data_IF_997500638175
#
_entry.id   IF_997500638175
#
_cell.length_a   1.000
_cell.length_b   1.000
_cell.length_c   1.000
_cell.angle_alpha   90.00
_cell.angle_beta   90.00
_cell.angle_gamma   90.00
#
_symmetry.space_group_name_H-M   'P 1'
#
loop_
_entity.id
_entity.type
_entity.pdbx_description
1 polymer ?
#
# COMPACT_ATOMS: atom_id res chain seq x y z
N UNK A 1 -38.03 11.48 -5.96
CA UNK A 1 -38.34 10.15 -5.35
C UNK A 1 -37.07 9.73 -4.49
N UNK A 2 -37.00 9.78 -3.27
CA UNK A 2 -36.54 9.59 -2.33
C UNK A 2 -36.06 8.49 -2.22
N UNK A 3 -34.65 8.09 -2.94
CA UNK A 3 -34.07 6.43 -2.63
C UNK A 3 -33.67 6.67 -0.72
N UNK A 4 -34.05 5.56 -0.24
CA UNK A 4 -34.34 5.50 0.86
C UNK A 4 -32.88 4.48 1.01
N UNK A 5 -31.81 5.12 2.15
CA UNK A 5 -30.90 4.46 2.88
C UNK A 5 -31.05 2.90 2.86
N UNK A 6 -30.31 2.00 2.32
CA UNK A 6 -30.30 0.24 2.59
C UNK A 6 -29.42 0.03 3.18
N UNK A 7 -29.09 1.14 4.20
CA UNK A 7 -27.63 0.26 5.30
C UNK A 7 -27.39 1.60 5.94
N UNK A 8 -26.50 0.76 7.26
CA UNK A 8 -26.11 1.99 7.97
C UNK A 8 -24.91 1.30 8.58
N UNK A 9 -23.49 2.12 8.74
CA UNK A 9 -22.12 2.28 9.08
C UNK A 9 -22.38 2.93 10.02
N UNK A 10 -21.97 2.29 11.50
CA UNK A 10 -22.20 3.11 13.11
C UNK A 10 -20.39 3.19 13.90
N UNK A 11 -20.20 4.35 13.88
CA UNK A 11 -18.70 4.50 14.60
C UNK A 11 -19.17 5.29 16.14
N UNK A 12 -18.55 4.96 17.43
CA UNK A 12 -19.26 5.49 18.62
C UNK A 12 -20.39 5.92 18.68
N UNK A 13 -21.31 5.04 18.42
CA UNK A 13 -22.74 5.54 18.19
C UNK A 13 -22.98 6.58 17.38
N UNK A 14 -22.41 6.94 16.01
CA UNK A 14 -22.68 7.94 15.38
C UNK A 14 -23.68 6.84 13.80
N UNK A 15 -24.38 6.71 13.47
CA UNK A 15 -24.72 6.25 12.05
C UNK A 15 -24.71 7.46 10.91
N UNK A 16 -23.90 6.34 9.78
CA UNK A 16 -23.88 7.33 8.72
C UNK A 16 -24.60 6.07 7.69
N UNK A 17 -25.94 6.98 7.36
CA UNK A 17 -26.35 5.66 6.24
C UNK A 17 -26.11 5.86 5.27
N UNK A 18 -26.44 4.60 4.02
CA UNK A 18 -25.53 4.47 2.94
C UNK A 18 -26.82 3.89 2.10
N UNK A 19 -26.32 3.99 0.32
CA UNK A 19 -27.16 3.62 -0.38
C UNK A 19 -26.08 2.61 -1.16
N UNK A 20 -26.25 1.59 -2.34
CA UNK A 20 -25.67 0.93 -3.38
C UNK A 20 -26.12 1.35 -4.12
N UNK A 21 -25.01 1.77 -5.19
CA UNK A 21 -25.41 2.24 -6.73
C UNK A 21 -26.69 1.29 -7.23
N UNK A 22 -27.65 2.24 -8.37
CA UNK A 22 -29.16 1.34 -8.68
C UNK A 22 -28.65 -0.11 -8.92
N UNK A 23 -29.08 -0.98 -8.57
CA UNK A 23 -29.06 -2.10 -9.65
C UNK A 23 -29.39 -3.56 -8.66
N UNK A 24 -28.23 -3.18 -7.31
CA UNK A 24 -27.98 -4.66 -6.49
C UNK A 24 -28.68 -4.30 -5.11
N UNK A 25 -29.73 -5.33 -4.59
CA UNK A 25 -30.27 -5.53 -3.78
C UNK A 25 -29.49 -6.55 -2.61
N UNK A 26 -28.37 -7.45 -3.28
CA UNK A 26 -28.48 -8.75 -2.96
C UNK A 26 -26.90 -8.78 -2.74
N UNK A 27 -26.39 -8.85 -1.89
CA UNK A 27 -24.81 -8.94 -1.36
C UNK A 27 -24.18 -10.63 -1.22
N UNK A 28 -23.78 -11.72 -2.48
CA UNK A 28 -23.93 -13.07 -2.13
C UNK A 28 -22.42 -13.08 -2.32
N UNK A 29 -21.94 -13.64 -0.95
CA UNK A 29 -20.82 -13.91 -0.67
C UNK A 29 -20.44 -15.87 -0.76
N UNK A 30 -19.51 -15.95 -1.66
CA UNK A 30 -19.31 -17.36 -1.67
C UNK A 30 -17.55 -17.73 -0.93
N UNK A 31 -17.08 -16.99 -1.09
CA UNK A 31 -15.71 -17.27 -0.03
C UNK A 31 -15.48 -17.14 1.21
N UNK A 32 -13.95 -17.02 1.52
CA UNK A 32 -13.59 -17.34 3.21
C UNK A 32 -13.42 -15.56 3.25
N UNK A 33 -14.39 -15.22 4.81
CA UNK A 33 -14.19 -13.43 5.31
C UNK A 33 -12.87 -13.41 5.80
N UNK A 34 -11.80 -12.57 5.75
CA UNK A 34 -10.63 -12.16 5.79
C UNK A 34 -10.79 -10.96 7.10
N UNK A 35 -10.21 -11.27 8.15
CA UNK A 35 -9.74 -10.03 9.04
C UNK A 35 -8.50 -9.38 9.50
N UNK A 36 -8.10 -8.17 9.27
CA UNK A 36 -6.79 -7.97 9.96
C UNK A 36 -5.83 -7.96 8.57
N UNK A 37 -6.04 -8.76 7.98
CA UNK A 37 -5.41 -8.59 6.37
C UNK A 37 -5.82 -9.69 5.72
N UNK A 38 -4.77 -9.84 4.62
CA UNK A 38 -4.67 -10.61 3.31
C UNK A 38 -3.41 -11.58 3.40
N UNK A 39 -3.64 -12.55 3.28
CA UNK A 39 -2.77 -14.06 2.87
C UNK A 39 -1.52 -13.15 1.72
N UNK A 40 -0.40 -13.82 2.12
CA UNK A 40 0.89 -13.17 0.98
C UNK A 40 0.34 -13.93 -0.36
N UNK A 41 0.03 -15.03 -0.91
CA UNK A 41 -0.10 -15.59 -1.45
C UNK A 41 -1.61 -15.29 -2.02
N UNK A 42 -1.71 -14.02 -3.23
CA UNK A 42 -3.55 -14.14 -3.15
C UNK A 42 -3.69 -14.39 -4.77
N UNK A 43 -2.99 -15.93 -5.40
CA UNK A 43 -3.05 -16.08 -6.86
C UNK A 43 -4.86 -16.45 -6.47
N UNK A 44 -5.53 -16.60 -5.97
CA UNK A 44 -7.09 -16.68 -5.91
C UNK A 44 -7.61 -15.98 -5.07
N UNK A 45 -7.44 -14.51 -5.05
CA UNK A 45 -8.21 -13.23 -4.32
C UNK A 45 -8.41 -12.60 -6.04
N UNK A 46 -9.01 -12.00 -6.38
CA UNK A 46 -9.78 -11.13 -7.00
C UNK A 46 -10.23 -9.85 -5.93
N UNK A 47 -9.41 -9.16 -5.79
CA UNK A 47 -9.49 -7.76 -5.71
C UNK A 47 -10.08 -6.40 -6.68
N UNK A 48 -10.73 -5.80 -5.59
CA UNK A 48 -11.79 -4.19 -6.52
C UNK A 48 -10.64 -3.67 -6.06
N UNK A 49 -10.15 -2.70 -6.84
CA UNK A 49 -9.68 -1.69 -7.32
C UNK A 49 -9.79 -0.50 -6.01
N UNK A 50 -11.20 -0.51 -5.71
CA UNK A 50 -11.29 0.27 -4.56
C UNK A 50 -10.81 -0.34 -2.66
N UNK A 51 -10.31 -1.60 -3.00
CA UNK A 51 -9.63 -1.75 -1.68
C UNK A 51 -8.11 -1.70 -1.86
N UNK A 52 -7.63 -0.63 -1.58
CA UNK A 52 -6.28 0.34 -2.07
C UNK A 52 -5.17 -0.75 -0.93
N UNK A 53 -6.23 -0.56 -0.16
CA UNK A 53 -5.28 -1.10 1.17
C UNK A 53 -4.37 -2.30 1.02
N UNK A 54 -5.20 -3.66 0.63
CA UNK A 54 -4.94 -4.76 -0.13
C UNK A 54 -3.89 -4.67 -0.81
N UNK A 55 -4.30 -4.15 -2.10
CA UNK A 55 -2.90 -4.17 -3.03
C UNK A 55 -1.64 -3.65 -2.69
N UNK A 56 -2.06 -2.42 -2.09
CA UNK A 56 -0.29 -2.06 -1.38
C UNK A 56 0.24 -2.60 0.00
N UNK A 57 -0.14 -3.75 0.57
CA UNK A 57 -0.10 -4.72 1.54
C UNK A 57 -0.67 -4.03 2.63
N UNK A 58 -0.79 -2.92 3.16
CA UNK A 58 -1.23 -2.36 4.27
C UNK A 58 -2.34 -3.28 5.15
N UNK A 59 -1.71 -4.52 6.20
CA UNK A 59 -2.61 -5.18 6.45
C UNK A 59 -2.76 -4.12 7.84
N UNK A 60 -3.74 -4.31 8.08
CA UNK A 60 -4.30 -3.54 10.21
C UNK A 60 -3.33 -3.85 10.84
N UNK A 61 -2.79 -3.59 12.10
CA UNK A 61 -2.13 -3.49 13.06
C UNK A 61 -2.81 -3.00 14.06
N UNK A 62 -3.07 -3.76 15.34
CA UNK A 62 -3.69 -2.94 16.25
C UNK A 62 -4.86 -4.12 17.02
N UNK A 63 -5.75 -3.68 17.45
CA UNK A 63 -6.39 -4.34 18.74
C UNK A 63 -8.22 -4.49 17.75
N UNK A 64 -8.57 -5.84 17.80
CA UNK A 64 -10.25 -6.32 17.77
C UNK A 64 -10.74 -6.91 18.79
N UNK A 65 -11.77 -6.70 19.10
CA UNK A 65 -12.49 -7.34 19.99
C UNK A 65 -14.12 -7.40 19.61
N UNK A 66 -14.96 -7.96 20.46
CA UNK A 66 -16.18 -8.11 20.08
C UNK A 66 -16.96 -8.29 18.48
N UNK A 67 -16.60 -8.92 18.00
CA UNK A 67 -16.95 -9.14 16.54
C UNK A 67 -18.24 -10.22 16.93
N UNK A 68 -19.34 -9.48 15.42
CA UNK A 68 -20.73 -9.81 15.59
C UNK A 68 -20.76 -9.97 14.18
N UNK A 69 -21.81 -11.54 13.95
CA UNK A 69 -21.87 -11.68 12.45
C UNK A 69 -23.45 -11.81 12.70
N UNK A 70 -24.13 -11.60 11.97
CA UNK A 70 -25.79 -11.58 12.18
C UNK A 70 -26.51 -11.45 13.47
N UNK A 71 -26.06 -11.30 14.12
CA UNK A 71 -25.62 -11.01 15.97
C UNK A 71 -25.41 -11.59 16.58
N UNK A 72 -24.66 -12.91 16.29
CA UNK A 72 -24.37 -13.83 16.73
C UNK A 72 -22.68 -13.66 17.26
N UNK A 73 -22.29 -13.56 18.44
CA UNK A 73 -20.68 -13.26 18.66
C UNK A 73 -19.87 -14.27 18.41
N UNK A 74 -18.86 -13.93 17.52
CA UNK A 74 -17.78 -14.52 17.26
C UNK A 74 -16.51 -14.47 18.18
N UNK A 75 -16.10 -15.91 18.86
CA UNK A 75 -14.50 -15.91 19.20
C UNK A 75 -13.63 -15.44 18.74
N UNK A 76 -13.08 -14.14 18.47
CA UNK A 76 -11.89 -14.11 17.40
C UNK A 76 -11.03 -14.52 18.03
N UNK A 77 -10.32 -14.78 19.41
CA UNK A 77 -9.23 -15.29 19.91
C UNK A 77 -9.21 -16.55 20.15
N UNK A 78 -10.51 -16.98 20.04
CA UNK A 78 -10.38 -18.79 19.56
C UNK A 78 -9.93 -19.23 18.43
N UNK A 79 -10.75 -18.55 17.76
CA UNK A 79 -10.96 -18.51 15.77
C UNK A 79 -9.28 -18.62 15.55
N UNK A 80 -8.31 -17.35 15.95
CA UNK A 80 -6.67 -17.58 16.20
C UNK A 80 -6.18 -18.22 16.48
N UNK A 81 -6.29 -18.70 17.64
CA UNK A 81 -5.33 -20.12 18.21
C UNK A 81 -5.71 -21.53 17.56
N UNK A 82 -7.32 -21.52 16.66
CA UNK A 82 -7.39 -23.00 16.05
C UNK A 82 -6.53 -23.05 15.07
N UNK A 83 -6.83 -21.89 14.39
CA UNK A 83 -6.54 -21.18 12.84
C UNK A 83 -4.84 -21.34 13.19
N UNK A 84 -3.85 -21.68 14.38
CA UNK A 84 -2.61 -20.41 14.37
C UNK A 84 -2.15 -19.20 13.05
N UNK A 85 -2.65 -18.63 13.54
CA UNK A 85 -2.51 -17.49 13.46
C UNK A 85 -1.33 -16.52 13.59
N UNK A 86 -0.08 -16.47 12.69
CA UNK A 86 0.85 -16.19 13.04
C UNK A 86 1.01 -14.88 13.35
N UNK A 87 1.62 -13.84 14.05
CA UNK A 87 1.71 -12.54 14.60
C UNK A 87 0.14 -11.90 15.32
N UNK A 88 -0.38 -13.20 15.30
CA UNK A 88 -1.87 -12.59 16.11
C UNK A 88 -1.49 -13.02 18.07
N UNK A 89 -1.95 -11.85 18.77
CA UNK A 89 -1.56 -12.01 20.19
C UNK A 89 -3.12 -12.43 20.84
N UNK A 90 -3.28 -13.06 21.32
CA UNK A 90 -4.57 -13.22 22.58
C UNK A 90 -4.95 -12.11 23.84
N UNK A 91 -3.63 -11.01 23.36
CA UNK A 91 -4.13 -9.80 24.74
C UNK A 91 -3.65 -8.96 23.31
N UNK A 92 -4.41 -7.79 24.05
CA UNK A 92 -4.32 -6.20 23.51
C UNK A 92 -4.17 -5.35 24.71
N UNK A 93 -2.92 -4.91 24.68
CA UNK A 93 -2.41 -3.71 25.47
C UNK A 93 -1.69 -3.47 24.63
N UNK A 94 -1.37 -1.16 25.06
CA UNK A 94 -0.67 -0.75 24.39
C UNK A 94 0.59 -0.46 25.46
N UNK A 95 1.67 -0.94 24.88
CA UNK A 95 2.87 -0.81 25.59
C UNK A 95 3.13 1.16 25.32
N UNK A 96 3.79 0.98 27.25
CA UNK A 96 3.98 2.62 27.23
C UNK A 96 5.55 2.54 27.19
N UNK A 97 6.47 1.63 26.57
CA UNK A 97 7.71 2.29 26.28
C UNK A 97 7.46 2.13 24.63
N UNK A 98 8.15 3.86 24.16
CA UNK A 98 8.26 4.39 22.88
C UNK A 98 9.27 3.56 22.54
N UNK A 99 8.80 2.17 21.51
CA UNK A 99 10.33 1.96 20.71
C UNK A 99 11.16 2.49 19.96
N UNK A 100 10.88 3.93 19.28
CA UNK A 100 11.78 4.60 18.67
C UNK A 100 12.81 5.24 19.76
N UNK A 101 12.55 5.30 21.07
CA UNK A 101 13.62 6.04 21.78
C UNK A 101 14.75 5.05 21.88
N UNK A 102 14.60 3.91 21.92
CA UNK A 102 16.54 3.20 21.30
C UNK A 102 17.00 3.68 20.36
N UNK A 103 16.65 4.55 19.62
CA UNK A 103 16.97 4.57 18.33
C UNK A 103 17.44 3.65 17.25
N UNK A 104 15.74 2.89 16.96
CA UNK A 104 16.65 1.45 16.03
C UNK A 104 16.99 2.08 15.05
N UNK A 105 16.41 2.94 13.88
CA UNK A 105 16.56 3.04 12.63
C UNK A 105 18.45 3.55 12.65
N UNK A 106 18.82 2.92 11.64
CA UNK A 106 20.03 3.45 11.40
C UNK A 106 20.31 4.02 10.03
N UNK A 107 21.80 4.89 9.69
CA UNK A 107 21.24 5.43 8.84
C UNK A 107 21.12 7.03 8.48
N UNK A 108 20.44 7.84 9.09
CA UNK A 108 19.35 8.51 9.30
C UNK A 108 18.04 8.37 8.92
N UNK A 109 17.79 6.81 9.14
CA UNK A 109 16.16 6.73 8.87
C UNK A 109 15.83 7.28 9.73
N UNK A 110 13.98 7.79 9.42
CA UNK A 110 13.16 8.11 10.24
C UNK A 110 12.48 7.33 10.92
N UNK A 111 12.68 7.50 12.53
CA UNK A 111 11.96 6.21 13.61
C UNK A 111 10.74 6.98 13.28
N UNK A 112 9.53 6.05 13.43
CA UNK A 112 8.14 6.65 13.35
C UNK A 112 7.35 5.19 14.50
N UNK A 113 6.59 5.87 15.31
CA UNK A 113 6.22 4.55 16.82
C UNK A 113 4.73 4.14 15.63
N UNK A 114 4.80 2.75 16.32
CA UNK A 114 4.00 2.41 15.38
C UNK A 114 3.10 1.42 16.64
N UNK A 115 1.88 0.25 16.47
CA UNK A 115 1.26 -0.13 17.82
C UNK A 115 2.00 -1.21 18.08
N UNK A 116 2.90 -1.31 19.46
CA UNK A 116 3.93 -2.05 19.71
C UNK A 116 5.25 -2.50 19.02
N UNK A 117 5.13 -2.11 17.86
CA UNK A 117 6.32 -1.77 17.11
C UNK A 117 6.89 -0.50 16.57
N UNK A 118 8.03 -0.37 16.07
CA UNK A 118 8.92 0.82 15.63
C UNK A 118 8.86 0.31 14.15
N UNK A 119 8.66 1.82 13.04
CA UNK A 119 8.85 1.76 11.58
C UNK A 119 10.26 2.43 11.54
N UNK A 120 10.73 2.09 10.51
CA UNK A 120 11.62 2.62 10.20
C UNK A 120 11.46 3.08 8.63
N UNK A 121 11.49 4.58 8.09
CA UNK A 121 11.41 5.40 6.68
C UNK A 121 12.70 5.18 6.61
N UNK A 122 13.05 4.46 5.64
CA UNK A 122 14.76 4.53 4.77
C UNK A 122 14.67 5.50 3.65
N UNK A 123 13.29 5.81 3.13
CA UNK A 123 13.61 6.64 2.06
C UNK A 123 14.11 7.76 1.70
N UNK A 124 14.81 7.78 0.91
CA UNK A 124 16.14 9.18 0.94
C UNK A 124 17.29 8.72 1.60
N UNK A 125 17.43 7.28 1.91
CA UNK A 125 18.77 7.57 3.10
C UNK A 125 19.76 6.91 2.43
N UNK A 126 20.13 6.02 1.26
CA UNK A 126 20.48 4.96 1.04
C UNK A 126 20.65 3.71 1.62
N UNK A 127 19.60 3.56 2.27
CA UNK A 127 19.82 1.82 2.40
C UNK A 127 18.33 1.31 2.54
N UNK A 128 17.98 0.35 2.86
CA UNK A 128 16.80 -0.62 3.31
C UNK A 128 17.01 -1.96 4.47
N UNK A 129 15.94 -2.11 4.35
CA UNK A 129 16.07 -3.42 5.60
C UNK A 129 15.25 -2.99 6.37
N UNK A 130 14.69 -3.73 8.04
CA UNK A 130 13.65 -3.37 8.39
C UNK A 130 13.98 -1.94 9.48
N UNK A 131 15.74 -2.11 9.99
CA UNK A 131 16.20 -1.26 10.67
C UNK A 131 17.24 0.26 9.25
N UNK A 132 17.37 -0.10 8.39
CA UNK A 132 17.47 0.88 7.61
C UNK A 132 19.29 0.22 7.51
N UNK A 133 19.91 -0.88 8.14
CA UNK A 133 20.81 -1.45 8.26
C UNK A 133 21.46 -2.24 6.94
N UNK A 134 20.98 -2.42 5.93
CA UNK A 134 21.56 -2.76 4.77
C UNK A 134 21.83 -1.88 4.25
N UNK A 135 22.96 -1.33 3.87
CA UNK A 135 23.48 -0.08 2.54
C UNK A 135 22.84 -0.64 1.04
N UNK A 136 22.49 -0.11 1.00
CA UNK A 136 21.78 0.00 -0.93
C UNK A 136 23.39 -0.66 -1.42
N UNK A 137 24.17 0.27 -1.52
CA UNK A 137 25.57 0.52 -1.98
C UNK A 137 26.40 -1.01 -1.51
N UNK A 138 26.58 -1.57 -0.08
CA UNK A 138 27.35 -2.98 -0.14
C UNK A 138 26.39 -4.02 -0.22
N UNK A 139 25.09 -3.80 -0.01
CA UNK A 139 24.83 -4.91 -0.83
C UNK A 139 24.97 -5.52 -1.86
N UNK A 140 25.16 -4.19 -3.05
CA UNK A 140 25.58 -4.01 -4.12
C UNK A 140 26.53 -5.17 -4.65
N UNK A 141 27.90 -4.69 -3.32
CA UNK A 141 29.30 -5.56 -3.41
C UNK A 141 28.95 -6.27 -3.05
N UNK A 142 28.38 -7.09 -2.21
CA UNK A 142 28.70 -8.38 -1.74
C UNK A 142 27.30 -9.35 -2.47
N UNK A 143 26.37 -8.71 -2.93
CA UNK A 143 25.54 -9.76 -3.77
C UNK A 143 26.17 -9.60 -5.27
N UNK A 144 26.19 -8.47 -5.92
CA UNK A 144 27.19 -8.57 -6.87
C UNK A 144 28.21 -9.53 -7.40
N UNK A 145 29.05 -10.39 -6.31
CA UNK A 145 29.73 -11.72 -6.82
C UNK A 145 28.96 -12.90 -6.82
N UNK A 146 27.98 -12.73 -6.48
CA UNK A 146 26.94 -13.98 -6.47
C UNK A 146 25.83 -14.25 -7.42
N UNK A 147 24.98 -12.80 -7.54
CA UNK A 147 23.62 -12.98 -8.14
C UNK A 147 23.44 -11.38 -8.39
N UNK A 148 23.92 -11.14 -9.59
CA UNK A 148 23.52 -9.59 -10.19
C UNK A 148 22.37 -8.81 -10.08
N UNK A 149 23.50 -7.14 -9.47
CA UNK A 149 22.54 -6.52 -9.60
C UNK A 149 21.27 -5.54 -8.90
N UNK A 150 21.47 -5.12 -7.85
CA UNK A 150 20.77 -4.00 -7.75
C UNK A 150 20.87 -2.92 -8.64
N UNK A 151 20.16 -3.17 -10.08
CA UNK A 151 20.58 -2.18 -10.93
C UNK A 151 20.65 -0.63 -10.94
N UNK A 152 21.63 -0.53 -11.17
CA UNK A 152 22.11 1.35 -11.52
C UNK A 152 21.58 1.19 -13.06
N UNK A 153 20.77 1.90 -13.51
CA UNK A 153 20.42 2.15 -15.13
C UNK A 153 21.02 2.88 -15.46
N UNK A 154 21.89 3.15 -16.12
CA UNK A 154 22.34 3.99 -16.97
C UNK A 154 21.36 4.22 -18.06
N UNK A 155 21.04 5.62 -18.66
CA UNK A 155 20.23 5.51 -19.82
C UNK A 155 21.07 6.81 -20.64
N UNK A 156 21.03 6.44 -21.54
CA UNK A 156 21.94 7.49 -22.42
C UNK A 156 20.87 8.66 -23.47
N UNK A 157 19.71 8.19 -23.27
CA UNK A 157 18.71 8.89 -24.08
C UNK A 157 17.80 8.11 -24.91
N UNK A 158 18.45 6.74 -25.19
CA UNK A 158 18.01 6.15 -26.50
C UNK A 158 17.75 4.51 -25.20
N UNK A 159 17.69 4.16 -24.63
CA UNK A 159 17.39 3.08 -23.50
C UNK A 159 16.26 2.89 -23.03
N UNK A 160 15.20 2.06 -22.32
CA UNK A 160 14.24 1.94 -21.84
C UNK A 160 14.13 0.59 -21.30
N UNK A 161 13.75 0.45 -19.94
CA UNK A 161 13.20 -0.73 -19.09
C UNK A 161 11.71 -0.87 -19.22
N UNK A 162 11.69 -2.09 -19.29
CA UNK A 162 9.87 -2.67 -19.57
C UNK A 162 9.76 -3.42 -18.25
N UNK A 163 8.90 -3.10 -16.90
CA UNK A 163 8.27 -3.77 -16.21
C UNK A 163 6.88 -4.72 -16.77
N UNK A 164 7.18 -5.95 -16.85
CA UNK A 164 5.80 -6.67 -17.47
C UNK A 164 4.84 -6.98 -16.08
N UNK A 165 3.83 -6.23 -15.75
CA UNK A 165 2.95 -6.86 -14.67
C UNK A 165 2.36 -7.78 -14.85
N UNK A 166 2.30 -9.07 -14.48
CA UNK A 166 2.10 -10.35 -14.69
C UNK A 166 0.19 -10.64 -15.06
N UNK A 167 -0.18 -9.35 -14.23
CA UNK A 167 -1.88 -9.60 -14.16
C UNK A 167 -2.04 -7.78 -14.67
N UNK A 168 -3.31 -7.47 -15.38
CA UNK A 168 -3.38 -6.06 -15.53
C UNK A 168 -3.87 -5.63 -14.37
N UNK A 169 -3.20 -4.92 -13.90
CA UNK A 169 -3.79 -3.91 -12.78
C UNK A 169 -4.32 -2.44 -12.45
N UNK A 170 -5.29 -3.08 -11.70
CA UNK A 170 -5.90 -1.70 -11.52
C UNK A 170 -5.79 -1.46 -10.19
N UNK A 171 -5.74 -0.01 -9.75
CA UNK A 171 -5.17 0.62 -8.52
C UNK A 171 -6.02 2.17 -8.74
N UNK A 172 -6.76 2.54 -7.67
CA UNK A 172 -7.44 3.70 -6.79
C UNK A 172 -6.22 4.23 -6.28
N UNK A 173 -5.15 3.18 -5.96
CA UNK A 173 -3.76 4.25 -4.57
C UNK A 173 -2.56 3.65 -4.86
N UNK A 174 -1.33 4.12 -5.26
CA UNK A 174 -0.24 4.04 -5.94
C UNK A 174 0.84 4.24 -4.62
N UNK A 175 1.84 3.65 -4.27
CA UNK A 175 2.91 4.20 -3.24
C UNK A 175 4.13 4.09 -4.58
N UNK A 176 4.43 4.95 -4.94
CA UNK A 176 5.86 4.59 -5.61
C UNK A 176 6.97 5.72 -5.40
N UNK A 177 8.07 5.16 -5.43
CA UNK A 177 9.37 5.99 -4.68
C UNK A 177 10.50 5.34 -5.51
N UNK A 178 11.41 6.63 -6.34
CA UNK A 178 12.56 6.20 -7.18
C UNK A 178 13.61 7.43 -6.74
N UNK A 179 14.79 6.64 -7.23
CA UNK A 179 16.13 7.71 -7.12
C UNK A 179 16.39 8.40 -8.59
N UNK A 180 17.05 9.09 -8.64
CA UNK A 180 17.57 9.76 -9.99
C UNK A 180 18.24 10.49 -9.84
N UNK A 181 19.28 10.69 -11.07
CA UNK A 181 20.04 11.81 -11.32
C UNK A 181 20.14 11.81 -12.73
N UNK A 182 19.81 13.46 -13.00
CA UNK A 182 20.31 13.68 -14.31
C UNK A 182 20.60 15.28 -14.56
N UNK A 183 21.34 15.67 -15.36
CA UNK A 183 22.35 16.97 -16.03
C UNK A 183 20.99 17.32 -16.55
N UNK A 184 20.46 16.95 -17.28
CA UNK A 184 18.77 17.16 -18.74
C UNK A 184 17.79 17.90 -17.74
N UNK A 185 17.40 19.46 -17.91
CA UNK A 185 16.35 19.50 -17.48
C UNK A 185 14.88 18.74 -18.30
N UNK A 186 14.69 18.20 -18.73
CA UNK A 186 13.71 17.15 -19.74
C UNK A 186 14.14 15.94 -19.85
N UNK A 187 12.77 15.17 -19.51
CA UNK A 187 12.76 13.75 -19.43
C UNK A 187 12.02 12.73 -18.87
N UNK A 188 11.66 11.91 -19.39
CA UNK A 188 10.58 11.16 -18.74
C UNK A 188 11.40 9.50 -17.41
N UNK A 189 11.17 9.96 -16.25
CA UNK A 189 11.39 8.96 -15.18
C UNK A 189 10.58 7.64 -15.49
N UNK A 190 9.51 7.68 -15.26
CA UNK A 190 8.43 6.73 -15.18
C UNK A 190 7.24 6.96 -15.86
N UNK A 191 7.04 5.81 -16.49
CA UNK A 191 5.37 6.13 -16.77
C UNK A 191 4.39 4.71 -16.78
N UNK A 192 3.87 4.55 -16.23
CA UNK A 192 2.85 3.06 -16.28
C UNK A 192 1.81 3.13 -17.62
N UNK A 193 1.58 2.25 -18.47
CA UNK A 193 0.88 2.58 -19.79
C UNK A 193 -0.06 1.41 -19.28
N UNK A 194 -1.26 1.33 -20.11
CA UNK A 194 -2.60 0.72 -20.38
C UNK A 194 -2.35 0.03 -21.73
N UNK A 195 -3.02 -1.12 -22.12
CA UNK A 195 -3.23 -0.90 -23.91
C UNK A 195 -4.41 -1.28 -24.00
N UNK A 196 -5.57 -0.82 -22.88
CA UNK A 196 -7.33 -0.60 -23.74
C UNK A 196 -7.06 0.78 -23.31
N UNK A 197 -6.59 1.95 -22.86
CA UNK A 197 -7.01 3.04 -22.10
C UNK A 197 -6.18 4.18 -22.47
N UNK A 198 -6.01 5.40 -22.32
CA UNK A 198 -4.97 6.17 -22.45
C UNK A 198 -4.65 6.84 -20.90
N UNK A 199 -4.74 5.69 -19.74
CA UNK A 199 -4.47 6.13 -18.53
C UNK A 199 -3.47 5.92 -17.98
N UNK A 200 -2.30 7.01 -17.61
CA UNK A 200 -0.75 6.63 -16.96
C UNK A 200 -0.87 7.76 -16.12
N UNK A 201 0.00 7.34 -14.90
CA UNK A 201 0.98 7.63 -14.04
C UNK A 201 2.42 8.16 -14.64
N UNK A 202 2.69 9.48 -14.84
CA UNK A 202 3.96 9.66 -15.43
C UNK A 202 4.38 10.60 -14.39
N UNK A 203 5.82 10.28 -13.78
CA UNK A 203 6.82 11.22 -13.42
C UNK A 203 8.10 11.92 -14.43
N UNK A 204 7.86 12.96 -14.79
CA UNK A 204 8.79 13.70 -15.97
C UNK A 204 9.25 14.89 -14.95
N UNK A 205 10.71 15.18 -15.71
CA UNK A 205 11.69 16.39 -15.51
C UNK A 205 11.17 17.42 -16.64
N UNK A 206 10.31 18.55 -15.95
CA UNK A 206 9.72 19.44 -16.79
C UNK A 206 10.93 21.24 -15.81
N UNK A 207 11.28 21.33 -16.67
CA UNK A 207 12.64 22.72 -16.62
C UNK A 207 12.92 22.38 -15.14
N UNK A 208 13.95 21.23 -15.00
CA UNK A 208 14.38 20.84 -14.12
C UNK A 208 13.46 20.85 -12.91
N UNK A 209 12.96 20.53 -13.15
CA UNK A 209 11.59 20.03 -11.56
C UNK A 209 10.58 18.90 -12.12
N UNK A 210 10.83 17.96 -11.17
CA UNK A 210 9.90 17.06 -11.07
C UNK A 210 8.06 17.60 -11.48
N UNK A 211 7.53 16.55 -12.09
CA UNK A 211 5.99 17.11 -12.50
C UNK A 211 5.53 15.43 -12.66
N UNK A 212 4.73 15.52 -11.48
CA UNK A 212 3.40 14.16 -11.82
C UNK A 212 2.32 14.50 -12.50
N UNK A 213 1.65 13.28 -13.56
CA UNK A 213 0.94 13.34 -14.02
C UNK A 213 0.01 12.58 -13.98
N UNK A 214 -1.22 12.62 -13.93
CA UNK A 214 -2.24 11.32 -13.78
C UNK A 214 -2.99 11.58 -14.78
N UNK A 215 -3.42 10.41 -15.68
CA UNK A 215 -4.57 10.94 -17.14
C UNK A 215 -5.04 9.48 -16.51
N UNK A 216 -6.51 9.11 -16.40
CA UNK A 216 -7.63 8.59 -16.64
C UNK A 216 -8.65 8.23 -17.05
N UNK A 217 -8.11 8.66 -18.09
CA UNK A 217 -9.29 8.56 -19.41
C UNK A 217 -10.91 9.70 -19.37
N UNK A 218 -10.60 10.45 -18.34
CA UNK A 218 -11.76 11.26 -18.16
C UNK A 218 -11.49 12.79 -17.83
N UNK A 219 -11.94 13.59 -19.06
CA UNK A 219 -11.45 15.34 -18.81
C UNK A 219 -11.86 15.90 -17.45
N UNK A 220 -10.32 16.02 -17.04
CA UNK A 220 -9.80 16.90 -16.70
C UNK A 220 -10.85 17.84 -15.03
N UNK A 221 -11.45 16.78 -14.31
CA UNK A 221 -11.63 17.28 -12.94
C UNK A 221 -10.53 17.70 -12.22
N UNK A 222 -9.90 19.28 -12.37
CA UNK A 222 -9.31 19.67 -10.88
C UNK A 222 -9.51 19.62 -9.96
N UNK A 223 -8.78 18.46 -9.00
CA UNK A 223 -9.22 18.63 -7.76
C UNK A 223 -8.01 20.06 -7.44
N UNK A 224 -8.67 21.01 -6.63
CA UNK A 224 -8.34 22.30 -6.65
C UNK A 224 -7.11 21.87 -5.31
N UNK A 225 -6.26 22.52 -5.12
CA UNK A 225 -5.34 22.65 -3.89
C UNK A 225 -5.97 22.29 -2.60
N UNK A 226 -5.83 21.29 -1.56
CA UNK A 226 -5.61 21.49 0.13
C UNK A 226 -5.00 22.84 0.52
N UNK A 227 -5.73 23.41 1.50
CA UNK A 227 -5.79 24.36 1.84
C UNK A 227 -4.71 23.73 3.60
#
# INVERSE_FOLDING_TARGET
MYVFPIGTISVNSRSMPFSSPEGSEILDLDSDMYLGGLPESKSDLILPPEVWTALLNYGYVGCVRDLFIDGKSRDVRRLAEIQSALGVSSFCTRELQKRCSSAPCGNAGMCKEGWNRYICDCTGTGYLGTNCEIDILTQFIFLLCFYTEATVLSYDGSMYLKIIMPVTMHTEAEDVALRFMSQRAYGLLMATTSKESADTLRLELDGGRVKLIVNLGKPLWFINSFY
#
